data_IF_209445888021
#
_entry.id   IF_209445888021
#
_cell.length_a   1.000
_cell.length_b   1.000
_cell.length_c   1.000
_cell.angle_alpha   90.00
_cell.angle_beta   90.00
_cell.angle_gamma   90.00
#
_symmetry.space_group_name_H-M   'P 1'
#
loop_
_entity.id
_entity.type
_entity.pdbx_description
1 polymer ?
#
# COMPACT_ATOMS: atom_id res chain seq x y z
N UNK A 1 -15.85 14.35 16.88
CA UNK A 1 -15.20 15.18 16.31
C UNK A 1 -16.85 16.23 15.82
N UNK A 2 -16.14 17.39 15.92
CA UNK A 2 -17.25 18.93 15.73
C UNK A 2 -17.68 18.12 14.32
N UNK A 3 -19.00 18.47 13.89
CA UNK A 3 -19.15 18.21 12.88
C UNK A 3 -18.63 19.41 11.52
N UNK A 4 -18.11 19.64 10.74
CA UNK A 4 -17.46 20.34 9.85
C UNK A 4 -19.08 21.30 9.64
N UNK A 5 -19.00 22.72 9.80
CA UNK A 5 -20.07 23.49 9.45
C UNK A 5 -19.88 24.02 7.56
N UNK A 6 -18.51 24.04 6.91
CA UNK A 6 -18.62 24.32 5.76
C UNK A 6 -16.92 23.18 4.88
N UNK A 7 -16.85 23.22 3.91
CA UNK A 7 -15.63 22.87 3.54
C UNK A 7 -14.10 23.06 4.19
N UNK A 8 -12.84 22.58 4.41
CA UNK A 8 -11.72 23.08 5.27
C UNK A 8 -11.01 23.95 3.94
N UNK A 9 -10.09 24.57 4.52
CA UNK A 9 -9.96 25.61 3.28
C UNK A 9 -8.47 24.99 2.69
N UNK A 10 -8.40 25.24 1.27
CA UNK A 10 -7.05 25.43 0.46
C UNK A 10 -5.97 25.76 1.50
N UNK A 11 -4.74 25.05 1.41
CA UNK A 11 -3.35 24.98 2.17
C UNK A 11 -2.78 25.49 0.97
N UNK A 12 -1.73 26.61 1.29
CA UNK A 12 -0.42 26.37 0.34
C UNK A 12 0.85 26.49 1.25
N UNK A 13 1.88 26.51 0.62
CA UNK A 13 3.41 26.33 1.47
C UNK A 13 4.47 27.51 0.65
N UNK A 14 5.20 28.27 1.84
CA UNK A 14 6.23 29.09 1.11
C UNK A 14 7.26 28.75 0.32
N UNK A 15 8.49 29.61 -0.06
CA UNK A 15 9.70 28.58 -0.31
C UNK A 15 10.26 28.27 0.95
N UNK A 16 10.21 28.52 2.39
CA UNK A 16 10.45 27.39 3.54
C UNK A 16 10.00 26.73 3.88
N UNK A 17 8.50 26.12 3.15
CA UNK A 17 8.22 25.35 3.35
C UNK A 17 6.84 25.22 4.86
N UNK A 18 6.80 26.23 5.47
CA UNK A 18 5.60 27.03 5.81
C UNK A 18 4.44 26.67 4.82
N UNK A 19 3.29 26.04 6.20
CA UNK A 19 2.24 25.75 5.78
C UNK A 19 1.07 27.30 6.67
N UNK A 20 0.64 27.75 5.35
CA UNK A 20 -0.80 28.40 5.40
C UNK A 20 -2.53 28.30 4.64
N UNK A 21 -3.30 28.69 5.68
CA UNK A 21 -4.59 28.20 4.61
C UNK A 21 -4.83 29.70 4.12
N UNK A 22 -5.54 29.33 2.44
CA UNK A 22 -6.24 30.85 1.78
C UNK A 22 -7.64 30.40 2.21
N UNK A 23 -8.22 31.37 3.28
CA UNK A 23 -9.81 31.56 3.45
C UNK A 23 -10.05 31.87 2.57
N UNK A 24 -10.06 32.28 1.64
CA UNK A 24 -10.92 32.39 0.22
C UNK A 24 -11.13 31.27 -1.09
N UNK A 25 -10.44 30.06 -0.56
CA UNK A 25 -11.22 28.87 -1.31
C UNK A 25 -11.14 28.05 -0.33
N UNK A 26 -12.29 27.54 -0.48
CA UNK A 26 -12.31 25.75 -0.32
C UNK A 26 -11.86 24.87 -0.78
N UNK A 27 -11.31 24.05 -0.24
CA UNK A 27 -10.32 22.62 -0.79
C UNK A 27 -11.33 22.18 -1.51
N UNK A 28 -10.59 21.38 -2.58
CA UNK A 28 -11.45 20.64 -3.65
C UNK A 28 -10.61 19.11 -3.59
N UNK A 29 -11.27 17.72 -3.82
CA UNK A 29 -10.60 16.68 -3.93
C UNK A 29 -10.58 16.48 -5.81
N UNK A 30 -9.19 15.70 -5.84
CA UNK A 30 -9.32 15.24 -7.49
C UNK A 30 -9.53 14.08 -7.82
N UNK A 31 -10.09 13.68 -8.53
CA UNK A 31 -10.54 12.28 -9.39
C UNK A 31 -10.13 12.34 -10.31
N UNK A 32 -9.19 11.71 -11.29
CA UNK A 32 -8.31 11.53 -12.13
C UNK A 32 -8.08 13.36 -12.87
N UNK A 33 -8.42 13.87 -14.00
CA UNK A 33 -7.48 15.30 -13.84
C UNK A 33 -8.96 16.27 -13.84
N UNK A 34 -10.00 16.09 -13.16
CA UNK A 34 -11.44 16.41 -12.82
C UNK A 34 -11.04 17.10 -10.69
N UNK A 35 -10.68 18.29 -10.80
CA UNK A 35 -10.96 18.74 -8.98
C UNK A 35 -12.66 18.98 -8.99
N UNK A 36 -13.16 18.52 -8.27
CA UNK A 36 -14.52 18.25 -7.38
C UNK A 36 -14.78 18.70 -6.17
N UNK A 37 -15.86 19.26 -5.87
CA UNK A 37 -16.83 19.70 -4.49
C UNK A 37 -16.32 18.30 -3.53
N UNK A 38 -15.53 18.31 -2.57
CA UNK A 38 -15.92 17.18 -1.34
C UNK A 38 -16.90 16.83 -0.73
N UNK A 39 -17.23 16.11 -0.31
CA UNK A 39 -18.85 16.00 0.75
C UNK A 39 -17.89 16.33 2.05
N UNK A 40 -19.00 17.05 2.80
CA UNK A 40 -18.28 16.96 4.09
C UNK A 40 -17.59 15.67 5.21
N UNK A 41 -18.62 14.67 4.76
CA UNK A 41 -18.48 13.54 5.86
C UNK A 41 -17.42 12.58 4.88
N UNK A 42 -16.65 13.24 4.04
CA UNK A 42 -15.63 12.49 3.20
C UNK A 42 -13.92 12.82 4.19
N UNK A 43 -14.44 14.51 4.78
CA UNK A 43 -13.03 14.88 5.96
C UNK A 43 -12.74 14.28 7.26
N UNK A 44 -11.76 13.80 7.61
CA UNK A 44 -11.00 13.34 8.46
C UNK A 44 -10.31 14.21 9.24
N UNK A 45 -10.06 13.89 10.26
CA UNK A 45 -8.84 14.84 10.89
C UNK A 45 -7.65 13.90 10.02
N UNK A 46 -6.55 14.64 10.06
CA UNK A 46 -5.38 13.92 9.34
C UNK A 46 -4.81 12.69 10.63
N UNK A 47 -4.59 11.58 10.26
CA UNK A 47 -4.84 10.60 11.26
C UNK A 47 -3.09 10.90 11.76
N UNK A 48 -3.09 9.80 13.10
CA UNK A 48 -1.50 10.52 13.57
C UNK A 48 -0.47 9.46 12.85
N UNK A 49 0.56 10.37 12.67
CA UNK A 49 1.84 9.67 11.58
C UNK A 49 1.12 9.84 10.26
N UNK A 50 0.44 11.31 9.99
CA UNK A 50 0.36 11.45 8.68
C UNK A 50 1.31 12.83 8.91
N UNK A 51 1.79 13.92 7.17
CA UNK A 51 2.57 14.37 6.88
C UNK A 51 1.86 15.20 5.99
N UNK A 52 2.75 16.70 5.95
CA UNK A 52 1.95 17.36 4.67
C UNK A 52 3.41 17.24 4.28
N UNK A 53 3.05 17.46 2.87
CA UNK A 53 3.80 17.52 1.52
C UNK A 53 3.71 18.79 0.70
N UNK A 54 5.07 19.74 0.88
CA UNK A 54 4.88 21.27 -0.09
C UNK A 54 5.00 20.66 -1.63
N UNK A 55 4.34 20.66 -2.81
CA UNK A 55 4.15 20.58 -4.03
C UNK A 55 4.86 21.41 -4.84
N UNK A 56 5.74 21.34 -5.08
CA UNK A 56 7.33 22.71 -5.64
C UNK A 56 6.78 23.00 -7.15
N UNK A 57 6.81 24.43 -7.46
CA UNK A 57 6.17 24.23 -8.98
C UNK A 57 4.64 24.44 -9.23
N UNK A 58 3.80 23.76 -8.35
CA UNK A 58 1.98 23.47 -8.40
C UNK A 58 1.65 24.34 -7.66
N UNK A 59 0.46 24.92 -8.24
CA UNK A 59 -0.92 25.77 -7.44
C UNK A 59 -1.95 25.27 -7.30
N UNK A 60 -2.54 25.41 -6.02
CA UNK A 60 -3.66 24.61 -5.53
C UNK A 60 -5.01 24.99 -6.33
N UNK A 61 -5.89 24.10 -6.42
CA UNK A 61 -6.85 24.32 -7.34
C UNK A 61 -7.88 24.58 -5.66
N UNK A 62 -9.24 25.58 -5.88
CA UNK A 62 -10.15 25.57 -5.14
C UNK A 62 -10.93 26.35 -5.13
N UNK A 63 -12.36 26.42 -4.78
CA UNK A 63 -13.28 26.90 -5.01
C UNK A 63 -13.94 28.42 -3.87
N UNK A 64 -13.21 28.98 -5.33
CA UNK A 64 -13.49 30.65 -4.35
C UNK A 64 -15.03 30.80 -3.20
N UNK A 65 -14.71 30.70 -1.86
CA UNK A 65 -15.44 31.02 -1.19
C UNK A 65 -16.65 31.89 -1.00
N UNK A 66 -16.92 33.20 -2.10
CA UNK A 66 -17.57 34.32 -2.42
C UNK A 66 -18.25 33.69 -3.93
N UNK A 67 -17.56 33.34 -4.67
CA UNK A 67 -18.39 33.33 -6.28
C UNK A 67 -18.93 31.61 -6.18
N UNK A 68 -17.77 30.86 -5.71
CA UNK A 68 -18.17 29.24 -6.10
C UNK A 68 -17.54 29.16 -7.35
N UNK A 69 -16.59 30.04 -8.06
CA UNK A 69 -15.94 29.40 -9.20
C UNK A 69 -14.80 29.21 -8.41
N UNK A 70 -13.94 27.75 -9.96
CA UNK A 70 -12.97 27.02 -9.56
C UNK A 70 -11.98 28.26 -9.53
N UNK A 71 -10.83 28.50 -9.18
CA UNK A 71 -9.26 29.02 -9.74
C UNK A 71 -8.29 28.36 -8.54
N UNK A 72 -7.32 29.11 -8.94
CA UNK A 72 -5.53 28.99 -8.67
C UNK A 72 -6.03 29.89 -7.30
N UNK A 73 -4.69 28.97 -6.37
CA UNK A 73 -4.47 29.86 -5.04
C UNK A 73 -3.37 30.31 -6.00
N UNK A 74 -3.13 31.71 -5.41
CA UNK A 74 -2.07 32.22 -5.85
C UNK A 74 -1.05 32.59 -5.25
N UNK A 75 -1.39 32.42 -3.70
CA UNK A 75 -0.69 32.50 -3.03
C UNK A 75 1.00 32.04 -2.70
N UNK A 76 0.91 30.78 -2.88
CA UNK A 76 2.15 29.75 -2.93
C UNK A 76 2.14 28.49 -3.78
N UNK A 77 2.46 27.33 -3.44
CA UNK A 77 2.90 26.10 -3.93
C UNK A 77 1.71 25.48 -3.28
N UNK A 78 0.88 24.65 -3.62
CA UNK A 78 0.07 23.69 -3.41
C UNK A 78 0.28 22.92 -2.37
N UNK A 79 -0.56 22.08 -1.41
CA UNK A 79 -0.13 20.68 -0.22
C UNK A 79 -0.44 19.55 -0.32
N UNK A 80 -0.46 18.82 -0.01
CA UNK A 80 -1.02 17.57 -0.47
C UNK A 80 -0.49 16.70 1.16
N UNK A 81 -0.94 15.72 1.18
CA UNK A 81 -0.74 14.81 2.56
C UNK A 81 -1.09 13.57 2.13
N UNK A 82 0.48 13.02 3.13
CA UNK A 82 0.49 11.39 3.41
C UNK A 82 -0.59 10.74 4.46
N UNK A 83 -1.56 10.18 3.84
CA UNK A 83 -2.13 9.29 5.36
C UNK A 83 -1.87 8.42 5.39
N UNK A 84 -1.77 7.74 6.56
CA UNK A 84 -0.76 6.52 7.07
C UNK A 84 -1.70 4.98 6.63
N UNK A 85 -1.02 4.01 6.82
CA UNK A 85 -1.32 2.78 6.18
C UNK A 85 -2.91 2.84 7.49
N UNK A 86 -4.01 1.93 6.85
CA UNK A 86 -4.91 1.65 7.65
C UNK A 86 -6.75 2.68 7.30
N UNK A 87 -6.04 3.99 6.83
CA UNK A 87 -6.74 4.37 5.91
C UNK A 87 -5.95 4.68 4.25
N UNK A 88 -7.24 4.64 3.58
CA UNK A 88 -7.58 4.99 1.89
C UNK A 88 -7.89 6.31 1.71
N UNK A 89 -7.44 6.83 0.64
CA UNK A 89 -7.80 8.00 0.43
C UNK A 89 -8.38 8.21 -0.23
N UNK A 90 -9.87 9.25 -0.86
CA UNK A 90 -10.74 9.14 -1.31
C UNK A 90 -10.45 9.98 -2.63
N UNK A 91 -10.03 10.97 -2.39
CA UNK A 91 -9.66 12.46 -3.38
C UNK A 91 -7.75 12.28 -3.46
N UNK A 92 -7.45 12.63 -4.62
CA UNK A 92 -5.73 12.91 -4.75
C UNK A 92 -6.01 14.77 -4.27
N UNK A 93 -4.59 15.31 -4.46
CA UNK A 93 -4.52 16.73 -3.80
C UNK A 93 -4.74 17.54 -5.68
N UNK A 94 -5.51 18.51 -5.06
CA UNK A 94 -6.07 19.32 -6.61
C UNK A 94 -4.70 20.31 -6.82
N UNK A 95 -3.98 20.22 -7.72
CA UNK A 95 -3.26 21.32 -8.23
C UNK A 95 -3.38 21.42 -9.78
N UNK A 96 -2.57 22.51 -10.38
CA UNK A 96 -1.72 22.44 -11.54
C UNK A 96 -0.16 22.58 -11.59
N UNK A 97 0.33 22.34 -12.61
CA UNK A 97 1.72 22.08 -12.73
C UNK A 97 2.05 23.55 -13.79
N UNK A 98 2.59 24.03 -12.98
CA UNK A 98 3.51 25.00 -13.80
C UNK A 98 4.66 24.50 -14.94
N UNK A 99 5.19 24.64 -16.22
CA UNK A 99 5.98 24.51 -17.35
C UNK A 99 7.32 23.27 -16.05
N UNK A 100 7.64 24.29 -15.38
CA UNK A 100 8.97 23.56 -14.43
C UNK A 100 8.20 22.22 -13.42
N UNK A 101 7.50 22.20 -13.40
CA UNK A 101 7.20 21.20 -12.00
C UNK A 101 8.03 20.09 -12.21
N UNK A 102 8.29 19.32 -11.44
CA UNK A 102 9.46 18.03 -11.01
C UNK A 102 8.25 17.86 -11.17
N UNK A 103 8.74 15.94 -11.45
CA UNK A 103 7.80 14.89 -11.05
C UNK A 103 8.01 14.42 -9.57
N UNK A 104 6.97 14.21 -9.31
CA UNK A 104 7.00 13.84 -7.41
C UNK A 104 7.30 12.28 -6.99
N UNK A 105 8.39 12.19 -6.16
CA UNK A 105 8.72 11.11 -5.43
C UNK A 105 7.67 9.80 -5.18
N UNK A 106 7.46 8.98 -5.17
CA UNK A 106 6.86 7.76 -4.91
C UNK A 106 5.92 7.74 -3.15
N UNK A 107 5.02 8.95 -3.32
CA UNK A 107 4.23 9.06 -2.01
C UNK A 107 3.18 8.84 -2.09
N UNK A 108 2.00 9.06 -1.33
CA UNK A 108 0.78 9.23 -1.91
C UNK A 108 0.37 10.86 -1.55
N UNK A 109 -0.41 11.76 -2.72
CA UNK A 109 -0.90 12.84 -3.01
C UNK A 109 -2.31 13.13 -2.65
N UNK A 110 -2.77 13.13 -1.29
CA UNK A 110 -3.96 13.05 -0.62
C UNK A 110 -4.52 14.31 -0.60
N UNK A 111 -5.51 14.64 -0.62
CA UNK A 111 -6.26 16.10 -0.38
C UNK A 111 -6.22 17.05 0.80
N UNK A 112 -5.72 17.88 1.05
CA UNK A 112 -5.76 18.27 2.35
C UNK A 112 -6.31 19.62 2.44
N UNK A 113 -6.72 20.37 3.66
CA UNK A 113 -7.54 21.34 3.97
C UNK A 113 -7.47 21.81 5.41
N UNK A 114 -7.63 23.00 5.63
CA UNK A 114 -7.73 23.28 7.25
C UNK A 114 -8.52 23.85 7.70
N UNK A 115 -9.14 23.25 8.95
CA UNK A 115 -10.33 24.26 9.37
C UNK A 115 -10.28 23.71 11.03
N UNK A 116 -10.87 24.68 12.22
CA UNK A 116 -10.44 25.57 12.89
C UNK A 116 -8.80 24.71 13.68
N UNK A 117 -7.88 24.84 12.87
CA UNK A 117 -6.86 24.88 14.00
C UNK A 117 -6.62 23.11 13.71
N UNK A 118 -7.06 22.50 12.35
CA UNK A 118 -7.14 21.21 12.38
C UNK A 118 -6.22 21.05 10.81
N UNK A 119 -5.94 19.75 10.48
CA UNK A 119 -5.56 19.68 9.27
C UNK A 119 -6.29 18.32 8.97
N UNK A 120 -7.58 18.44 7.90
CA UNK A 120 -8.26 17.56 7.34
C UNK A 120 -7.35 16.45 6.13
N UNK A 121 -7.93 15.53 5.95
CA UNK A 121 -7.90 15.05 4.45
C UNK A 121 -9.29 14.08 4.45
N UNK A 122 -9.17 13.40 3.02
CA UNK A 122 -10.04 13.13 2.42
C UNK A 122 -9.77 11.48 2.44
N UNK A 123 -10.31 10.58 3.44
CA UNK A 123 -10.08 9.19 3.54
C UNK A 123 -10.75 8.69 4.72
N UNK A 124 -11.02 7.29 4.12
CA UNK A 124 -11.53 6.25 5.10
C UNK A 124 -11.03 5.41 6.26
N UNK A 125 -11.06 4.64 7.04
CA UNK A 125 -10.64 3.86 7.73
C UNK A 125 -10.98 2.78 7.02
N UNK A 126 -9.74 2.04 6.61
CA UNK A 126 -10.55 0.53 6.32
C UNK A 126 -9.92 -0.76 7.04
N UNK A 127 -9.08 -0.24 7.77
CA UNK A 127 -8.65 -1.38 9.26
C UNK A 127 -8.52 -1.11 9.85
N UNK A 128 -9.11 -2.10 11.35
CA UNK A 128 -8.65 -1.75 12.86
C UNK A 128 -7.44 -2.34 13.66
N UNK A 129 -6.97 -3.34 12.70
CA UNK A 129 -5.62 -3.50 13.23
C UNK A 129 -4.72 -2.65 13.44
N UNK A 130 -4.11 -2.32 15.23
CA UNK A 130 -3.20 -1.28 14.97
C UNK A 130 -1.94 -1.25 14.85
N UNK A 131 -1.61 -2.29 14.00
CA UNK A 131 0.24 -2.64 14.17
C UNK A 131 0.84 -1.99 13.24
N UNK A 132 0.36 -1.19 12.63
CA UNK A 132 1.73 -0.24 11.83
C UNK A 132 1.35 1.19 12.81
N UNK A 133 0.63 1.51 13.51
CA UNK A 133 0.15 2.60 14.27
C UNK A 133 1.35 3.17 14.76
N UNK A 134 2.10 4.58 14.76
CA UNK A 134 2.96 5.26 14.45
C UNK A 134 3.47 5.09 15.93
N UNK A 135 2.35 5.54 16.65
CA UNK A 135 2.14 5.78 18.60
C UNK A 135 2.64 3.68 19.02
N UNK A 136 2.37 2.76 18.12
CA UNK A 136 2.99 1.73 18.57
C UNK A 136 4.06 1.04 18.94
N UNK A 137 5.07 2.33 18.48
CA UNK A 137 6.49 1.85 17.93
C UNK A 137 7.51 3.37 18.46
N UNK A 138 8.10 2.64 19.80
CA UNK A 138 9.09 3.48 20.94
C UNK A 138 10.36 3.01 20.01
N UNK A 139 10.87 3.92 19.60
CA UNK A 139 12.35 3.76 19.11
C UNK A 139 13.56 3.22 19.57
N UNK A 140 13.18 3.65 21.18
CA UNK A 140 14.17 2.58 22.27
C UNK A 140 14.28 1.30 22.11
N UNK A 141 12.83 0.82 22.17
CA UNK A 141 12.69 -0.59 21.91
C UNK A 141 13.36 -1.14 20.69
N UNK A 142 13.10 -0.60 19.75
CA UNK A 142 13.30 -0.98 18.25
C UNK A 142 14.78 -1.39 18.35
N UNK A 143 15.93 -0.33 18.39
CA UNK A 143 16.91 -0.17 18.91
C UNK A 143 17.54 -1.57 20.02
N UNK A 144 17.31 -2.02 20.97
CA UNK A 144 17.40 -2.90 21.50
C UNK A 144 17.02 -4.22 21.21
N UNK A 145 16.13 -4.41 20.47
CA UNK A 145 15.39 -5.39 19.68
C UNK A 145 16.69 -5.86 18.91
N UNK A 146 16.64 -4.48 17.62
CA UNK A 146 17.80 -5.15 17.07
C UNK A 146 19.12 -5.56 17.39
N UNK A 147 19.40 -4.89 18.44
CA UNK A 147 20.66 -5.09 19.13
C UNK A 147 21.02 -6.58 19.59
N UNK A 148 19.67 -7.13 20.04
CA UNK A 148 19.40 -8.57 20.25
C UNK A 148 19.09 -9.94 19.68
N UNK A 149 18.76 -9.32 18.50
CA UNK A 149 18.29 -9.99 17.86
C UNK A 149 19.76 -10.74 16.88
N UNK A 150 20.67 -9.30 16.68
CA UNK A 150 21.96 -9.28 16.01
C UNK A 150 22.75 -10.27 16.46
N UNK A 151 23.17 -9.96 17.92
CA UNK A 151 23.72 -10.97 18.74
C UNK A 151 22.88 -12.42 18.78
N UNK A 152 21.97 -12.80 18.74
CA UNK A 152 21.48 -14.19 18.43
C UNK A 152 21.60 -14.48 16.89
N UNK A 153 21.83 -13.68 15.99
CA UNK A 153 22.00 -14.27 14.94
C UNK A 153 22.57 -13.66 13.85
N UNK A 154 23.93 -14.05 14.30
CA UNK A 154 25.01 -12.77 13.96
C UNK A 154 25.77 -13.23 12.95
N UNK A 155 25.36 -14.78 11.55
CA UNK A 155 25.38 -14.76 10.63
C UNK A 155 24.63 -14.84 9.61
N UNK A 156 23.46 -14.29 10.18
CA UNK A 156 21.95 -14.52 9.56
C UNK A 156 21.68 -12.94 8.12
N UNK A 157 21.91 -12.99 7.37
CA UNK A 157 21.77 -11.80 6.13
C UNK A 157 20.50 -10.93 5.99
N UNK A 158 19.66 -12.16 6.33
CA UNK A 158 18.71 -11.62 6.18
C UNK A 158 17.77 -10.64 7.53
N UNK A 159 18.40 -11.28 8.92
CA UNK A 159 18.14 -10.31 9.80
C UNK A 159 19.30 -9.23 10.10
N UNK A 160 20.70 -9.12 9.35
CA UNK A 160 20.90 -8.28 8.95
C UNK A 160 20.61 -6.76 8.18
N UNK A 161 20.02 -7.41 7.24
CA UNK A 161 19.34 -6.67 5.96
C UNK A 161 18.23 -5.69 6.74
N UNK A 162 17.47 -6.92 7.51
CA UNK A 162 16.18 -6.10 8.27
C UNK A 162 16.27 -5.11 9.61
N UNK A 163 17.93 -5.11 9.98
CA UNK A 163 18.09 -4.11 11.37
C UNK A 163 18.36 -3.22 10.27
N UNK A 164 19.38 -2.81 9.64
CA UNK A 164 20.40 -2.02 8.92
C UNK A 164 19.18 -1.01 8.40
N UNK A 165 18.49 -2.00 7.23
CA UNK A 165 18.08 -0.72 5.85
C UNK A 165 16.82 -0.73 6.59
N UNK A 166 16.04 -1.58 6.66
CA UNK A 166 14.61 -1.83 7.16
C UNK A 166 13.82 -1.02 8.47
N UNK A 167 14.74 -1.30 9.62
CA UNK A 167 13.88 -1.11 10.64
C UNK A 167 15.22 0.12 10.99
N UNK A 168 16.00 0.52 11.20
CA UNK A 168 16.86 1.69 11.15
C UNK A 168 16.74 2.73 10.32
N UNK A 169 16.58 2.21 9.17
CA UNK A 169 16.98 3.27 8.17
C UNK A 169 15.91 3.62 7.58
N UNK A 170 14.94 2.71 6.70
CA UNK A 170 13.58 3.04 6.36
C UNK A 170 12.25 3.37 7.57
N UNK A 171 12.90 2.99 8.31
CA UNK A 171 11.77 2.55 9.75
C UNK A 171 10.46 1.82 9.50
N UNK A 172 10.76 0.76 8.53
CA UNK A 172 9.81 -0.03 8.08
C UNK A 172 8.70 -0.69 9.13
N UNK A 173 7.56 -0.82 9.01
CA UNK A 173 6.99 -1.01 10.55
C UNK A 173 6.94 -2.70 10.72
N UNK A 174 7.03 -3.30 9.66
CA UNK A 174 6.87 -4.80 10.12
C UNK A 174 8.47 -5.31 9.99
N UNK A 175 9.41 -4.53 9.59
CA UNK A 175 10.57 -4.99 10.51
C UNK A 175 11.01 -4.91 12.10
N UNK A 176 10.60 -3.50 12.20
CA UNK A 176 10.69 -2.37 13.62
C UNK A 176 9.19 -3.77 14.48
N UNK A 177 8.18 -4.50 14.09
CA UNK A 177 7.38 -5.61 14.56
C UNK A 177 8.53 -6.44 14.70
N UNK A 178 9.02 -6.74 14.12
CA UNK A 178 10.07 -8.41 14.23
C UNK A 178 10.86 -8.05 15.20
N UNK A 179 11.48 -7.39 15.24
CA UNK A 179 12.67 -6.38 16.04
C UNK A 179 12.07 -6.18 17.72
N UNK A 180 11.00 -5.70 17.98
CA UNK A 180 10.34 -5.91 19.28
C UNK A 180 8.93 -7.27 19.60
N UNK A 181 9.18 -8.03 18.82
CA UNK A 181 8.77 -9.64 19.02
C UNK A 181 7.18 -9.70 18.71
N UNK A 182 6.70 -9.07 17.55
CA UNK A 182 5.30 -8.99 17.68
C UNK A 182 4.84 -9.25 15.61
N UNK A 183 3.52 -9.75 15.91
CA UNK A 183 2.63 -9.22 14.55
C UNK A 183 3.72 -10.01 13.35
N UNK A 184 3.83 -9.45 12.30
CA UNK A 184 4.16 -9.29 11.16
C UNK A 184 5.90 -9.01 10.85
N UNK A 185 6.56 -10.70 10.54
CA UNK A 185 7.90 -11.00 10.23
C UNK A 185 8.21 -10.83 8.89
N UNK A 186 8.73 -9.73 8.48
CA UNK A 186 9.08 -9.82 7.16
C UNK A 186 10.38 -10.38 6.16
N UNK A 187 10.19 -11.19 5.51
CA UNK A 187 11.19 -12.12 4.70
C UNK A 187 11.44 -11.81 3.73
N UNK A 188 12.45 -10.73 3.11
CA UNK A 188 12.79 -10.86 1.80
C UNK A 188 13.41 -12.21 1.41
N UNK A 189 13.54 -12.13 -0.12
CA UNK A 189 14.24 -13.81 -0.61
C UNK A 189 14.78 -12.98 -2.06
N UNK A 190 14.19 -11.97 -2.89
CA UNK A 190 14.19 -11.91 -4.29
C UNK A 190 14.94 -10.75 -4.76
N UNK A 191 16.18 -10.71 -5.18
CA UNK A 191 17.07 -9.79 -5.83
C UNK A 191 16.29 -9.37 -7.63
N UNK A 192 15.63 -10.21 -7.99
CA UNK A 192 15.18 -9.91 -9.03
C UNK A 192 13.95 -9.90 -9.48
N UNK A 193 13.22 -8.92 -10.35
CA UNK A 193 11.88 -9.24 -10.22
C UNK A 193 11.76 -9.26 -12.05
N UNK A 194 10.05 -9.90 -12.39
CA UNK A 194 9.97 -10.12 -13.66
C UNK A 194 8.90 -8.67 -14.15
N UNK A 195 8.85 -8.12 -13.43
CA UNK A 195 7.98 -6.65 -13.79
C UNK A 195 8.92 -5.81 -13.94
N UNK A 196 8.44 -4.59 -15.01
CA UNK A 196 9.52 -3.53 -14.67
C UNK A 196 8.67 -2.30 -14.41
N UNK A 197 7.54 -2.40 -13.07
CA UNK A 197 7.06 -1.73 -12.73
C UNK A 197 7.21 0.11 -12.84
N UNK A 198 6.42 0.85 -13.82
CA UNK A 198 6.64 2.19 -13.57
C UNK A 198 7.47 2.98 -12.38
N UNK A 199 6.52 2.81 -11.44
CA UNK A 199 6.78 3.18 -10.11
C UNK A 199 7.37 1.97 -9.12
N UNK A 200 8.04 1.40 -9.32
CA UNK A 200 8.90 0.48 -8.67
C UNK A 200 9.81 0.95 -7.55
N UNK A 201 8.57 0.79 -6.15
CA UNK A 201 9.83 1.17 -4.73
C UNK A 201 11.49 0.84 -4.27
N UNK A 202 11.67 -0.67 -4.98
CA UNK A 202 13.00 -1.30 -5.01
C UNK A 202 14.11 -0.63 -5.96
N UNK A 203 13.28 -0.21 -7.19
CA UNK A 203 14.70 -0.10 -8.43
C UNK A 203 13.78 0.94 -9.67
N UNK A 204 14.34 1.74 -9.62
CA UNK A 204 14.40 2.64 -10.86
C UNK A 204 15.12 2.57 -11.90
N UNK A 205 14.79 2.78 -13.44
CA UNK A 205 15.90 3.00 -14.52
C UNK A 205 16.83 3.99 -14.18
N UNK A 206 18.16 4.44 -14.30
CA UNK A 206 19.11 5.18 -14.22
C UNK A 206 18.55 6.79 -15.16
N UNK A 207 17.62 6.26 -16.42
CA UNK A 207 17.14 7.24 -17.20
C UNK A 207 16.09 7.97 -16.86
N UNK A 208 15.53 7.53 -15.72
CA UNK A 208 13.54 7.91 -15.20
C UNK A 208 14.49 9.23 -14.03
N UNK A 209 13.63 10.13 -13.72
CA UNK A 209 13.43 11.57 -13.21
C UNK A 209 13.15 10.98 -11.61
N UNK A 210 12.37 9.72 -11.09
CA UNK A 210 12.48 9.60 -9.86
C UNK A 210 13.44 8.11 -9.20
N UNK A 211 13.11 8.84 -7.97
CA UNK A 211 14.36 7.75 -7.31
C UNK A 211 13.54 6.83 -6.37
N UNK A 212 14.11 5.18 -6.48
CA UNK A 212 13.86 4.25 -6.04
C UNK A 212 13.54 4.72 -3.94
N UNK A 213 12.49 4.53 -3.45
CA UNK A 213 12.83 4.05 -2.01
C UNK A 213 13.34 3.74 -1.31
N UNK A 214 13.34 2.89 -1.42
CA UNK A 214 14.04 1.37 -1.13
C UNK A 214 15.30 0.69 -1.85
N UNK A 215 16.53 0.35 -1.46
CA UNK A 215 17.60 -0.94 -2.37
C UNK A 215 17.02 -2.12 -2.20
N UNK A 216 16.84 -2.44 -3.30
CA UNK A 216 16.78 -3.78 -3.79
C UNK A 216 17.85 -4.80 -3.07
N UNK A 217 17.64 -6.19 -2.25
CA UNK A 217 18.12 -6.97 -1.49
C UNK A 217 19.09 -7.54 -3.24
N UNK A 218 20.17 -7.41 -2.47
CA UNK A 218 21.98 -8.23 -3.61
C UNK A 218 21.88 -9.42 -3.58
N UNK A 219 21.10 -10.11 -2.54
CA UNK A 219 21.30 -11.81 -2.58
C UNK A 219 20.39 -12.28 -2.31
N UNK A 220 20.70 -14.07 -2.48
CA UNK A 220 20.13 -15.12 -2.55
C UNK A 220 19.94 -15.21 -0.73
N UNK A 221 18.66 -15.39 -0.18
CA UNK A 221 19.31 -16.33 1.59
C UNK A 221 18.63 -17.73 0.89
N UNK A 222 19.62 -18.57 1.79
CA UNK A 222 19.58 -19.84 2.08
C UNK A 222 18.14 -19.96 2.57
N UNK A 223 17.83 -21.36 2.54
CA UNK A 223 16.59 -22.19 3.53
C UNK A 223 16.63 -21.97 4.94
N UNK A 224 18.11 -21.91 5.13
CA UNK A 224 18.71 -22.15 6.61
C UNK A 224 18.45 -20.55 7.33
N UNK A 225 18.88 -19.64 6.35
CA UNK A 225 18.91 -18.29 7.24
C UNK A 225 17.07 -17.82 7.41
N UNK A 226 16.59 -18.55 6.58
CA UNK A 226 14.97 -18.03 6.52
C UNK A 226 14.14 -18.62 7.84
N UNK A 227 14.58 -20.00 7.78
CA UNK A 227 13.86 -21.07 8.99
C UNK A 227 14.45 -20.25 10.39
N UNK A 228 15.54 -20.38 10.46
CA UNK A 228 16.58 -19.84 11.71
C UNK A 228 15.85 -18.63 12.64
N UNK A 229 15.71 -17.70 11.75
CA UNK A 229 14.59 -16.58 13.11
C UNK A 229 13.23 -16.45 12.65
N UNK A 230 12.41 -17.13 11.38
CA UNK A 230 10.90 -17.08 11.21
C UNK A 230 10.44 -18.05 12.27
N UNK A 231 10.97 -19.48 12.65
CA UNK A 231 10.08 -20.20 13.40
C UNK A 231 10.94 -19.86 15.12
N UNK A 232 11.97 -19.02 15.38
CA UNK A 232 11.46 -18.48 16.80
C UNK A 232 10.51 -17.51 16.55
N UNK A 233 10.30 -16.56 15.85
CA UNK A 233 9.07 -15.71 15.35
C UNK A 233 7.86 -16.37 15.78
N UNK A 234 7.33 -17.33 15.11
CA UNK A 234 6.13 -17.68 14.81
C UNK A 234 5.91 -18.49 16.24
N UNK A 235 6.78 -18.89 16.97
CA UNK A 235 6.29 -19.86 18.44
C UNK A 235 5.63 -18.57 19.35
N UNK A 236 6.72 -17.33 19.24
CA UNK A 236 6.60 -16.37 20.61
C UNK A 236 5.72 -15.32 20.16
N UNK A 237 5.43 -14.76 19.16
CA UNK A 237 4.47 -13.41 18.61
C UNK A 237 3.29 -13.61 18.68
N UNK A 238 2.89 -12.37 19.59
CA UNK A 238 1.11 -12.69 18.80
C UNK A 238 0.77 -12.32 17.74
N UNK A 239 -0.26 -13.33 17.38
CA UNK A 239 -0.84 -13.11 15.99
C UNK A 239 0.27 -13.31 15.05
N UNK A 240 0.80 -14.14 14.89
CA UNK A 240 2.15 -14.45 14.54
C UNK A 240 1.88 -14.14 13.02
N UNK A 241 2.78 -14.03 12.39
CA UNK A 241 2.83 -14.01 10.87
C UNK A 241 4.32 -13.74 10.46
N UNK A 242 4.60 -14.84 9.33
CA UNK A 242 5.86 -14.31 8.12
C UNK A 242 5.18 -14.35 6.87
N UNK A 243 5.79 -13.55 6.21
CA UNK A 243 5.73 -12.77 4.76
C UNK A 243 6.83 -13.02 3.86
N UNK A 244 6.70 -13.28 2.92
CA UNK A 244 7.46 -13.14 1.76
C UNK A 244 7.08 -12.36 0.96
N UNK A 245 8.21 -11.11 0.19
CA UNK A 245 7.38 -9.94 -0.17
C UNK A 245 7.61 -8.98 0.28
N UNK A 246 8.56 -8.38 0.06
CA UNK A 246 8.84 -6.97 0.63
C UNK A 246 9.16 -5.62 -0.62
N UNK A 247 8.93 -4.65 0.28
CA UNK A 247 9.00 -3.60 -0.75
C UNK A 247 10.85 -3.23 -0.74
N UNK A 248 11.78 -3.75 -0.50
CA UNK A 248 13.09 -4.16 -0.37
C UNK A 248 13.44 -5.34 -1.33
N UNK A 249 12.51 -5.66 -2.10
CA UNK A 249 13.34 -7.16 -2.66
C UNK A 249 12.49 -6.78 -4.36
N UNK A 250 12.91 -7.94 -4.97
CA UNK A 250 12.21 -8.06 -6.38
C UNK A 250 10.86 -9.30 -6.18
N UNK A 251 10.56 -9.84 -7.44
CA UNK A 251 9.71 -10.64 -6.96
C UNK A 251 10.12 -12.21 -6.17
N UNK A 252 9.34 -12.46 -5.43
CA UNK A 252 9.31 -13.77 -5.06
C UNK A 252 9.19 -15.00 -5.26
N UNK A 253 8.12 -14.62 -6.06
CA UNK A 253 7.53 -16.21 -6.81
C UNK A 253 9.37 -16.89 -7.87
N UNK A 254 9.79 -15.69 -8.15
CA UNK A 254 10.91 -16.19 -8.99
C UNK A 254 12.46 -16.73 -8.16
N UNK A 255 11.72 -17.04 -6.45
CA UNK A 255 12.48 -18.05 -5.75
C UNK A 255 11.92 -19.08 -5.09
N UNK A 256 10.89 -19.67 -5.95
CA UNK A 256 9.95 -20.28 -5.08
C UNK A 256 10.65 -21.36 -4.58
N UNK A 257 11.23 -22.24 -5.51
CA UNK A 257 12.27 -23.39 -4.60
C UNK A 257 12.79 -23.80 -3.38
N UNK A 258 13.54 -22.36 -3.17
CA UNK A 258 14.05 -22.27 -2.28
C UNK A 258 12.64 -21.58 -0.90
N UNK A 259 11.77 -20.97 -1.36
CA UNK A 259 10.62 -20.60 -0.89
C UNK A 259 9.41 -21.91 -0.25
N UNK A 260 9.61 -23.45 -1.30
CA UNK A 260 8.59 -23.92 -0.85
C UNK A 260 9.82 -24.93 0.35
N UNK A 261 10.83 -25.43 -0.16
CA UNK A 261 11.75 -25.66 0.98
C UNK A 261 12.01 -25.11 2.51
N UNK A 262 11.47 -23.52 2.33
CA UNK A 262 11.75 -22.99 3.74
C UNK A 262 9.99 -23.28 4.78
N UNK A 263 9.03 -23.20 3.64
CA UNK A 263 8.12 -23.68 4.02
C UNK A 263 7.13 -24.87 4.55
N UNK A 264 8.01 -25.65 3.97
CA UNK A 264 8.15 -26.98 4.28
C UNK A 264 8.94 -26.98 6.00
N UNK A 265 10.14 -26.88 5.70
CA UNK A 265 10.90 -26.92 6.92
C UNK A 265 9.89 -26.28 8.10
N UNK A 266 9.80 -24.37 8.02
CA UNK A 266 9.25 -24.19 9.55
C UNK A 266 8.29 -25.24 9.64
N UNK A 267 6.79 -26.16 8.45
CA UNK A 267 6.05 -26.22 9.26
C UNK A 267 6.30 -27.66 9.86
N UNK A 268 7.80 -28.70 9.74
CA UNK A 268 8.19 -29.14 10.56
C UNK A 268 8.21 -28.94 11.88
N UNK A 269 8.89 -27.62 11.93
CA UNK A 269 9.18 -27.09 13.29
C UNK A 269 7.48 -26.55 14.30
N UNK A 270 6.79 -25.74 13.80
CA UNK A 270 5.59 -25.43 13.53
C UNK A 270 4.66 -25.05 13.02
N UNK A 271 3.47 -25.59 14.00
CA UNK A 271 2.03 -25.66 13.07
C UNK A 271 1.41 -24.15 13.37
N UNK A 272 2.28 -23.23 14.23
CA UNK A 272 1.49 -22.02 14.67
C UNK A 272 1.70 -20.91 13.38
N UNK A 273 1.31 -19.62 13.39
CA UNK A 273 1.39 -18.69 12.73
C UNK A 273 0.73 -18.78 11.40
N UNK A 274 0.53 -17.32 10.77
CA UNK A 274 0.32 -17.79 9.28
C UNK A 274 1.49 -17.40 8.30
N UNK A 275 1.88 -18.50 7.33
CA UNK A 275 2.63 -17.93 6.17
C UNK A 275 2.01 -17.53 5.10
N UNK A 276 2.29 -16.19 4.79
CA UNK A 276 2.04 -15.17 3.91
C UNK A 276 3.11 -15.24 2.54
N UNK A 277 2.51 -15.02 1.46
CA UNK A 277 3.65 -14.11 0.36
C UNK A 277 2.63 -13.08 -0.60
N UNK A 278 3.94 -11.99 -0.97
CA UNK A 278 2.99 -10.69 -1.30
C UNK A 278 4.10 -10.79 -2.49
N UNK A 279 2.81 -11.02 -3.47
CA UNK A 279 3.62 -11.06 -4.67
C UNK A 279 2.71 -10.30 -6.14
N UNK A 280 3.37 -10.22 -7.38
CA UNK A 280 2.73 -9.91 -8.42
C UNK A 280 1.71 -10.81 -9.08
N UNK A 281 1.98 -11.82 -8.74
CA UNK A 281 1.15 -13.42 -8.83
C UNK A 281 1.29 -13.96 -10.05
N UNK A 282 2.87 -13.32 -10.94
CA UNK A 282 3.27 -14.46 -12.20
C UNK A 282 3.61 -15.57 -12.82
N UNK A 283 3.30 -16.60 -11.65
CA UNK A 283 4.03 -17.79 -11.86
C UNK A 283 2.87 -18.87 -10.73
N UNK A 284 1.92 -19.22 -11.36
CA UNK A 284 0.43 -20.10 -10.83
C UNK A 284 1.61 -21.25 -10.54
N UNK A 285 2.32 -22.03 -11.11
CA UNK A 285 2.75 -23.01 -10.87
C UNK A 285 3.40 -23.56 -9.67
N UNK A 286 4.36 -22.11 -9.56
CA UNK A 286 5.20 -21.55 -7.96
C UNK A 286 4.22 -21.60 -6.82
N UNK A 287 3.32 -20.71 -7.30
CA UNK A 287 2.06 -20.74 -6.27
C UNK A 287 1.57 -22.14 -5.73
N UNK A 288 0.72 -22.69 -6.78
CA UNK A 288 0.87 -24.29 -6.31
C UNK A 288 1.73 -25.23 -5.83
N UNK A 289 3.10 -24.92 -5.86
CA UNK A 289 4.10 -25.59 -5.46
C UNK A 289 3.86 -25.49 -3.55
N UNK A 290 3.93 -24.15 -3.62
CA UNK A 290 4.09 -23.19 -2.33
C UNK A 290 2.58 -23.84 -1.46
N UNK A 291 1.60 -23.79 -2.31
CA UNK A 291 0.35 -24.11 -1.36
C UNK A 291 0.36 -25.43 -1.04
N UNK A 292 1.36 -26.42 -1.88
CA UNK A 292 1.64 -27.68 -1.22
C UNK A 292 2.66 -28.07 -0.05
N UNK A 293 3.42 -26.99 0.14
CA UNK A 293 4.19 -26.98 1.12
C UNK A 293 3.75 -26.22 2.89
N UNK A 294 2.47 -25.93 2.45
CA UNK A 294 1.80 -25.27 3.48
C UNK A 294 1.96 -23.74 3.73
N UNK A 295 1.83 -22.89 2.42
CA UNK A 295 1.50 -22.19 2.64
C UNK A 295 0.01 -21.30 2.50
N UNK A 296 -0.23 -20.10 3.99
CA UNK A 296 -1.35 -20.21 3.89
C UNK A 296 -2.65 -19.14 3.34
N UNK A 297 -1.31 -18.21 2.87
CA UNK A 297 -2.22 -17.52 2.17
C UNK A 297 -0.93 -16.26 0.84
N UNK A 298 -1.71 -15.79 0.03
CA UNK A 298 -1.51 -15.06 -1.10
C UNK A 298 -1.70 -13.62 -0.56
N UNK A 299 -1.25 -12.27 -1.26
CA UNK A 299 -1.51 -11.13 -1.10
C UNK A 299 -1.31 -10.54 -3.06
N UNK A 300 -1.47 -10.97 -3.87
CA UNK A 300 -1.52 -10.43 -5.20
C UNK A 300 -1.96 -8.89 -5.45
N UNK A 301 -0.58 -8.20 -5.82
CA UNK A 301 -0.50 -6.62 -6.00
C UNK A 301 -0.95 -6.39 -7.44
N UNK A 302 -1.77 -5.05 -7.28
CA UNK A 302 -1.99 -4.80 -8.62
C UNK A 302 -2.19 -3.34 -8.78
N UNK A 303 -2.15 -2.97 -9.88
CA UNK A 303 -3.09 -1.09 -10.03
C UNK A 303 -4.35 -1.30 -10.56
N UNK A 304 -4.60 -2.01 -11.41
CA UNK A 304 -5.89 -2.43 -12.44
C UNK A 304 -6.04 -3.94 -12.23
N UNK A 305 -7.24 -4.31 -12.39
CA UNK A 305 -8.08 -5.35 -12.95
C UNK A 305 -8.88 -5.63 -14.29
N UNK A 306 -8.16 -4.26 -14.93
CA UNK A 306 -8.11 -4.21 -16.57
C UNK A 306 -6.93 -4.47 -17.12
N UNK A 307 -6.96 -5.22 -17.65
CA UNK A 307 -5.80 -6.12 -18.91
C UNK A 307 -4.95 -4.70 -19.17
N UNK A 308 -5.09 -3.95 -19.95
CA UNK A 308 -4.62 -2.92 -20.99
C UNK A 308 -3.96 -1.95 -19.68
N UNK A 309 -4.31 -1.44 -18.29
CA UNK A 309 -3.80 -0.30 -17.48
C UNK A 309 -2.96 -1.23 -16.86
N UNK A 310 -3.29 -2.58 -16.47
CA UNK A 310 -2.11 -3.26 -15.93
C UNK A 310 -0.74 -3.10 -16.27
N UNK A 311 -1.47 -4.31 -17.72
CA UNK A 311 0.12 -3.98 -18.67
C UNK A 311 0.63 -2.53 -18.74
N UNK A 312 -0.49 -1.44 -18.42
CA UNK A 312 0.77 -0.60 -18.79
C UNK A 312 1.79 0.24 -17.91
N UNK A 313 1.17 0.00 -16.51
CA UNK A 313 2.36 0.09 -15.44
C UNK A 313 3.03 -0.72 -15.14
N UNK A 314 2.78 -2.28 -14.51
CA UNK A 314 3.96 -3.33 -14.50
C UNK A 314 4.72 -3.83 -15.33
N UNK A 315 4.71 -3.43 -17.10
CA UNK A 315 4.98 -3.67 -17.57
C UNK A 315 5.85 -5.14 -17.97
N UNK A 316 4.87 -6.18 -17.81
CA UNK A 316 5.59 -7.57 -17.96
C UNK A 316 6.43 -8.11 -18.58
N UNK A 317 7.09 -9.57 -17.72
CA UNK A 317 8.59 -9.86 -18.97
C UNK A 317 8.57 -11.34 -18.61
N UNK A 318 7.94 -11.99 -19.62
CA UNK A 318 7.66 -13.88 -19.31
C UNK A 318 6.45 -13.75 -18.68
N UNK A 319 5.45 -13.07 -18.66
CA UNK A 319 3.99 -13.55 -18.16
C UNK A 319 2.81 -12.60 -18.36
N UNK A 320 1.76 -13.12 -18.15
CA UNK A 320 0.83 -12.48 -18.85
C UNK A 320 -0.56 -12.16 -17.78
N UNK A 321 -1.18 -10.85 -17.70
CA UNK A 321 -2.07 -10.85 -16.59
C UNK A 321 -3.16 -11.91 -16.17
N UNK A 322 -3.65 -12.98 -17.04
CA UNK A 322 -3.86 -13.81 -16.76
C UNK A 322 -3.47 -14.69 -15.50
N UNK A 323 -2.44 -14.72 -14.92
CA UNK A 323 -1.48 -15.48 -14.37
C UNK A 323 -2.01 -14.75 -12.44
N UNK A 324 -2.22 -13.70 -12.93
CA UNK A 324 -2.42 -12.66 -11.58
C UNK A 324 -4.19 -13.96 -10.96
N UNK A 325 -5.13 -13.89 -11.80
CA UNK A 325 -6.44 -14.47 -11.88
C UNK A 325 -6.19 -16.08 -11.44
N UNK A 326 -5.11 -16.97 -12.15
CA UNK A 326 -5.01 -18.08 -12.04
C UNK A 326 -4.11 -18.31 -10.28
N UNK A 327 -3.30 -17.49 -10.03
CA UNK A 327 -2.50 -17.73 -8.70
C UNK A 327 -3.98 -17.24 -7.79
N UNK A 328 -4.62 -16.42 -7.90
CA UNK A 328 -5.48 -16.22 -7.10
C UNK A 328 -6.59 -17.62 -7.12
N UNK A 329 -7.20 -18.50 -7.49
CA UNK A 329 -7.71 -19.27 -8.09
C UNK A 329 -6.99 -20.53 -7.22
N UNK A 330 -5.95 -21.16 -7.54
CA UNK A 330 -5.18 -21.80 -7.20
C UNK A 330 -5.13 -21.73 -5.62
N UNK A 331 -4.68 -20.56 -5.10
CA UNK A 331 -5.02 -20.76 -3.12
C UNK A 331 -6.24 -21.02 -2.37
N UNK A 332 -6.93 -20.66 -3.67
CA UNK A 332 -8.65 -20.49 -3.12
C UNK A 332 -8.78 -22.23 -3.41
N UNK A 333 -8.26 -22.66 -4.29
CA UNK A 333 -8.35 -23.96 -4.05
C UNK A 333 -8.08 -25.02 -3.22
N UNK A 334 -7.00 -24.52 -3.21
CA UNK A 334 -6.03 -25.02 -1.19
C UNK A 334 -6.69 -24.91 -0.20
N UNK A 335 -7.61 -24.08 -0.32
CA UNK A 335 -8.39 -23.06 1.08
C UNK A 335 -7.56 -21.75 1.65
N UNK A 336 -6.84 -22.02 0.76
CA UNK A 336 -5.76 -20.57 1.51
C UNK A 336 -6.84 -19.20 1.57
N UNK A 337 -5.96 -18.21 1.90
CA UNK A 337 -6.61 -16.89 2.13
C UNK A 337 -6.23 -16.08 1.07
N UNK A 338 -6.88 -15.40 0.79
CA UNK A 338 -6.98 -14.59 -0.81
C UNK A 338 -6.61 -13.17 -0.76
N UNK A 339 -6.25 -12.56 -0.99
CA UNK A 339 -6.42 -11.07 -0.99
C UNK A 339 -5.40 -10.52 -2.45
N UNK A 340 -5.62 -9.03 -2.94
CA UNK A 340 -5.65 -8.42 -3.50
C UNK A 340 -4.69 -6.65 -2.89
N UNK A 341 -3.74 -6.70 -3.52
CA UNK A 341 -2.95 -5.20 -2.98
C UNK A 341 -3.41 -4.17 -3.75
N UNK A 342 -4.53 -3.65 -3.84
CA UNK A 342 -4.99 -3.01 -4.89
C UNK A 342 -5.05 -1.30 -5.11
N UNK A 343 -4.06 -0.53 -5.71
CA UNK A 343 -3.39 0.57 -5.80
C UNK A 343 -4.93 1.47 -5.89
N UNK A 344 -5.21 1.91 -5.15
CA UNK A 344 -6.12 3.11 -5.07
C UNK A 344 -5.89 4.28 -5.86
N UNK A 345 -6.37 4.78 -6.76
CA UNK A 345 -6.19 5.55 -7.77
C UNK A 345 -7.55 6.54 -8.18
N UNK A 346 -8.15 7.41 -6.71
CA UNK A 346 -9.36 7.99 -7.39
C UNK A 346 -9.18 8.91 -8.78
N UNK A 347 -10.21 7.95 -9.51
CA UNK A 347 -10.77 8.45 -11.03
C UNK A 347 -10.32 7.56 -12.27
N UNK A 348 -9.71 6.56 -11.73
CA UNK A 348 -9.66 4.85 -12.71
C UNK A 348 -10.03 4.11 -11.53
N UNK A 349 -9.91 3.39 -10.48
CA UNK A 349 -9.49 2.58 -9.76
C UNK A 349 -11.31 2.62 -9.41
N UNK A 350 -12.41 4.06 -9.21
CA UNK A 350 -13.43 3.86 -9.17
C UNK A 350 -14.34 4.46 -10.16
N UNK A 351 -13.40 3.79 -11.65
CA UNK A 351 -14.14 4.08 -12.87
C UNK A 351 -15.39 2.82 -13.15
N UNK A 352 -16.03 2.60 -13.30
CA UNK A 352 -17.48 1.86 -13.95
C UNK A 352 -16.72 0.48 -15.09
N UNK A 353 -15.82 0.78 -15.56
CA UNK A 353 -15.36 -0.52 -16.26
C UNK A 353 -14.32 -0.91 -15.49
N UNK A 354 -14.15 -0.52 -14.53
CA UNK A 354 -12.54 -1.14 -12.89
C UNK A 354 -13.66 -1.50 -12.50
N UNK A 355 -14.64 -1.18 -11.94
CA UNK A 355 -15.93 -2.04 -11.62
C UNK A 355 -16.29 -2.82 -11.43
N UNK A 356 -16.62 -2.96 -13.10
CA UNK A 356 -17.29 -4.21 -13.52
C UNK A 356 -16.37 -5.44 -13.93
N UNK A 357 -14.81 -5.18 -14.34
CA UNK A 357 -13.68 -5.74 -14.44
C UNK A 357 -13.74 -6.72 -12.59
N UNK A 358 -13.70 -5.56 -11.31
CA UNK A 358 -13.31 -6.17 -10.54
C UNK A 358 -13.75 -6.60 -10.04
N UNK A 359 -15.79 -6.48 -10.54
CA UNK A 359 -17.00 -7.55 -9.77
C UNK A 359 -16.61 -9.32 -10.49
N UNK A 360 -16.01 -8.84 -11.69
CA UNK A 360 -15.53 -10.33 -12.82
C UNK A 360 -14.80 -11.30 -12.03
N UNK A 361 -13.77 -10.27 -11.51
CA UNK A 361 -12.07 -10.61 -10.97
C UNK A 361 -12.87 -11.66 -9.61
N UNK A 362 -13.75 -11.08 -8.90
CA UNK A 362 -14.43 -11.48 -7.66
C UNK A 362 -14.48 -12.71 -8.02
N UNK A 363 -16.09 -12.70 -8.95
CA UNK A 363 -16.77 -14.00 -9.66
C UNK A 363 -15.89 -15.28 -9.72
N UNK A 364 -15.05 -15.06 -10.37
CA UNK A 364 -13.87 -15.89 -11.06
C UNK A 364 -13.17 -16.42 -10.24
N UNK A 365 -12.51 -15.94 -9.15
CA UNK A 365 -11.41 -16.28 -8.56
C UNK A 365 -11.78 -16.43 -7.11
N UNK A 366 -13.02 -16.12 -6.65
CA UNK A 366 -13.07 -16.08 -5.60
C UNK A 366 -12.28 -15.24 -4.16
N UNK A 367 -12.37 -14.47 -4.71
CA UNK A 367 -11.49 -13.40 -3.53
C UNK A 367 -12.28 -12.99 -2.50
N UNK A 368 -11.27 -12.98 -1.66
CA UNK A 368 -11.83 -13.15 -0.02
C UNK A 368 -10.89 -11.62 0.33
N UNK A 369 -10.51 -11.03 -0.01
CA UNK A 369 -10.22 -9.81 0.37
C UNK A 369 -9.23 -9.31 -0.49
N UNK A 370 -9.53 -7.57 -0.37
CA UNK A 370 -9.38 -6.29 -1.25
C UNK A 370 -8.24 -5.52 0.36
N UNK A 371 -6.75 -5.41 -0.11
CA UNK A 371 -6.26 -4.25 0.54
C UNK A 371 -6.08 -2.95 -0.27
N UNK A 372 -6.69 -2.17 0.47
CA UNK A 372 -7.42 -0.90 -0.43
C UNK A 372 -6.23 0.19 0.01
N UNK A 373 -4.99 -0.26 -1.04
CA UNK A 373 -3.81 0.98 -0.75
C UNK A 373 -3.64 2.19 -1.11
N UNK A 374 -3.29 2.99 -0.57
CA UNK A 374 -2.89 4.42 -1.40
C UNK A 374 -1.82 4.02 -2.30
N UNK A 375 -1.82 4.43 -3.59
CA UNK A 375 -1.43 4.46 -4.96
C UNK A 375 -0.34 5.69 -4.39
N UNK A 376 1.17 5.09 -4.38
CA UNK A 376 2.20 6.56 -3.96
C UNK A 376 2.66 6.45 -5.50
N UNK A 377 1.96 7.66 -5.93
CA UNK A 377 2.82 7.69 -7.53
C UNK A 377 2.31 9.33 -7.93
N UNK A 378 2.89 10.07 -8.46
CA UNK A 378 2.83 11.51 -8.70
C UNK A 378 1.46 10.63 -10.05
N UNK A 379 0.62 11.72 -9.95
CA UNK A 379 -0.97 11.33 -10.50
C UNK A 379 -0.65 11.94 -12.11
N UNK A 380 -0.09 12.93 -12.24
CA UNK A 380 0.04 13.20 -13.87
C UNK A 380 0.87 12.99 -14.47
N UNK A 381 2.26 12.90 -13.68
CA UNK A 381 2.95 11.27 -14.71
C UNK A 381 2.30 10.05 -14.77
N UNK A 382 1.86 9.59 -13.22
CA UNK A 382 1.03 7.94 -13.99
C UNK A 382 -0.28 8.21 -15.34
N UNK A 383 -0.79 9.02 -15.10
CA UNK A 383 -1.56 8.83 -16.29
C UNK A 383 -1.03 9.03 -17.64
N UNK A 384 -0.23 10.15 -17.80
CA UNK A 384 0.64 9.99 -18.80
C UNK A 384 1.29 9.14 -19.38
N UNK A 385 2.01 8.67 -17.90
CA UNK A 385 2.81 7.27 -18.83
C UNK A 385 2.00 5.97 -19.13
N UNK A 386 1.02 5.84 -18.91
CA UNK A 386 0.17 4.59 -19.10
C UNK A 386 -0.98 5.09 -20.42
N UNK A 387 -1.12 6.31 -20.59
CA UNK A 387 -1.51 6.69 -21.90
C UNK A 387 -2.76 7.04 -21.75
N UNK A 388 -3.04 7.59 -20.48
CA UNK A 388 -4.77 8.06 -20.50
C UNK A 388 -4.93 9.23 -20.45
N UNK A 389 -5.49 10.12 -21.44
CA UNK A 389 -5.86 11.47 -21.98
C UNK A 389 -7.27 11.90 -21.74
N UNK A 390 -7.62 11.48 -20.71
CA UNK A 390 -9.36 11.69 -20.14
C UNK A 390 -9.53 10.49 -19.51
N UNK A 391 -9.92 11.12 -18.58
CA UNK A 391 -10.36 9.98 -17.15
C UNK A 391 -11.97 9.60 -17.44
N UNK A 392 -11.92 8.15 -17.35
CA UNK A 392 -13.79 7.78 -17.35
C UNK A 392 -14.60 8.64 -16.33
N UNK A 393 -16.01 8.47 -16.55
CA UNK A 393 -16.60 8.91 -15.24
C UNK A 393 -16.63 7.84 -14.08
N UNK A 394 -15.94 8.31 -12.93
CA UNK A 394 -15.92 7.60 -11.88
C UNK A 394 -17.04 7.70 -10.99
N UNK A 395 -17.76 6.48 -10.10
CA UNK A 395 -18.77 6.90 -9.23
C UNK A 395 -17.93 7.39 -7.66
N UNK A 396 -16.60 6.92 -7.68
CA UNK A 396 -16.23 7.47 -6.22
C UNK A 396 -15.56 6.48 -5.84
N UNK A 397 -14.15 6.58 -5.13
CA UNK A 397 -13.94 5.09 -3.80
C UNK A 397 -14.77 4.89 -3.04
N UNK A 398 -15.56 5.66 -2.24
CA UNK A 398 -16.61 5.38 -1.20
C UNK A 398 -17.23 4.33 -1.66
N UNK A 399 -18.74 5.10 -2.60
CA UNK A 399 -19.72 4.42 -3.55
C UNK A 399 -19.03 3.30 -4.21
N UNK A 400 -18.17 2.61 -4.47
CA UNK A 400 -17.18 1.54 -4.94
C UNK A 400 -17.36 0.14 -4.40
N UNK A 401 -16.56 0.95 -2.61
CA UNK A 401 -16.47 -0.38 -1.60
C UNK A 401 -18.04 -0.58 -1.20
N UNK A 402 -18.93 0.73 -1.15
CA UNK A 402 -19.91 -0.05 -0.37
C UNK A 402 -20.72 -1.20 -1.55
N UNK A 403 -21.09 -0.09 -2.94
CA UNK A 403 -21.57 -1.37 -3.95
C UNK A 403 -20.97 -2.62 -3.98
N UNK A 404 -19.46 -2.60 -3.80
CA UNK A 404 -18.81 -4.03 -4.08
C UNK A 404 -19.32 -4.62 -2.62
N UNK A 405 -19.60 -3.88 -1.23
CA UNK A 405 -19.50 -4.67 -0.32
C UNK A 405 -21.51 -5.23 0.33
N UNK A 406 -22.48 -4.72 -0.60
CA UNK A 406 -23.38 -4.57 -0.99
C UNK A 406 -23.36 -6.07 -1.76
N UNK A 407 -22.75 -6.10 -3.03
CA UNK A 407 -22.81 -7.77 -4.21
C UNK A 407 -21.99 -8.47 -3.23
N UNK A 408 -20.88 -8.54 -2.43
CA UNK A 408 -19.96 -9.43 -2.07
C UNK A 408 -20.10 -9.31 -0.27
N UNK A 409 -21.22 -9.80 0.31
CA UNK A 409 -21.06 -9.46 1.93
C UNK A 409 -19.51 -10.65 2.59
N UNK A 410 -18.59 -11.31 1.50
CA UNK A 410 -18.00 -12.10 2.20
C UNK A 410 -16.65 -11.28 2.02
N UNK A 411 -16.38 -10.65 1.11
CA UNK A 411 -15.53 -10.24 0.81
C UNK A 411 -14.99 -8.84 1.77
N UNK A 412 -13.64 -9.35 2.09
CA UNK A 412 -13.25 -8.04 3.22
C UNK A 412 -12.14 -6.99 3.14
N UNK A 413 -12.38 -6.01 3.32
CA UNK A 413 -11.41 -5.06 3.41
C UNK A 413 -10.73 -4.97 4.45
N UNK A 414 -9.40 -4.35 4.14
CA UNK A 414 -8.50 -3.93 4.93
C UNK A 414 -7.02 -3.03 4.39
N UNK A 415 -5.86 -3.37 5.22
CA UNK A 415 -4.78 -2.75 5.05
C UNK A 415 -3.42 -3.66 5.05
N UNK A 416 -3.81 -5.06 6.05
CA UNK A 416 -2.28 -5.82 6.29
C UNK A 416 -3.29 -7.25 6.26
N UNK A 417 -2.01 -7.82 6.19
CA UNK A 417 -1.70 -9.45 6.01
C UNK A 417 -3.07 -9.66 7.24
N UNK A 418 -4.03 -10.64 7.16
CA UNK A 418 -4.77 -10.92 8.00
C UNK A 418 -3.90 -12.35 8.98
N UNK A 419 -3.98 -12.33 10.09
CA UNK A 419 -2.90 -13.81 10.71
C UNK A 419 -3.69 -14.84 10.45
N UNK A 420 -3.40 -15.68 11.30
CA UNK A 420 -4.44 -17.25 11.14
C UNK A 420 -5.21 -17.32 11.87
N UNK A 421 -5.44 -16.46 12.81
CA UNK A 421 -7.09 -16.39 14.26
C UNK A 421 -7.77 -15.76 13.49
N UNK A 422 -7.39 -14.36 12.90
CA UNK A 422 -8.19 -13.73 11.91
C UNK A 422 -8.72 -14.58 10.72
N UNK A 423 -8.10 -15.02 10.23
CA UNK A 423 -8.56 -15.84 8.86
C UNK A 423 -9.84 -17.32 9.14
N UNK A 424 -9.14 -17.91 10.03
CA UNK A 424 -10.10 -18.79 10.72
C UNK A 424 -11.08 -18.64 12.08
N UNK A 425 -10.88 -17.39 12.31
CA UNK A 425 -11.78 -17.06 13.41
C UNK A 425 -12.92 -16.08 13.32
N UNK A 426 -12.77 -14.73 14.02
CA UNK A 426 -13.30 -13.57 13.72
C UNK A 426 -12.65 -12.87 13.27
N UNK A 427 -13.16 -12.44 12.13
CA UNK A 427 -11.98 -11.17 11.47
C UNK A 427 -12.57 -9.92 11.60
N UNK A 428 -13.53 -9.84 12.36
CA UNK A 428 -13.31 -8.39 12.43
C UNK A 428 -13.21 -8.45 14.09
N UNK A 429 -12.59 -9.11 14.97
CA UNK A 429 -12.29 -9.34 16.26
C UNK A 429 -10.91 -9.97 16.44
N UNK A 430 -10.59 -10.98 16.13
CA UNK A 430 -9.18 -11.64 16.23
C UNK A 430 -7.77 -10.90 15.72
N UNK A 431 -7.87 -10.09 15.71
CA UNK A 431 -6.38 -8.65 15.49
C UNK A 431 -6.03 -8.46 16.62
N UNK A 432 -5.04 -7.68 16.53
CA UNK A 432 -3.62 -6.62 17.37
C UNK A 432 -4.23 -5.30 17.37
N UNK A 433 -5.08 -5.35 18.74
CA UNK A 433 -5.72 -4.00 19.51
C UNK A 433 -4.49 -3.07 20.49
#
# INVERSE_FOLDING_TARGET
>A
MKALKHTPYVLYADEAGNVFEDTSLYAVGRSGFYANPTELEDWILLPEGGSLYQLPHRRAVGIDAMSGAIRLCDKGWAVAAFVPPAHTTLYLASFMNTPDAPTLPLFCYTAVGWYEGEFYVTAVRVEQDIRQECSGFDHNKVELGVLDLRNRFPKNRIVEHLAENCALTYHCPAARNYFIGRWECPIPTSPACNSNCLGCISFQPEYESIEASQDRLNFKPTVGEIVEYTVAHLESAPFPIVSFGQGCEGEPLLMWETLQEAIFQIRQFTSKGSININTNGSKPDAVEALCKAGLNSIRVSTNSVQDWLYNAYYLPNNYDFSALAESVRIVNKYGGWTSINYFVFPGMTDSEDEYEALRKFIHETGLKMIQWRNFNIDPDWYLERVGVTETPESMGIKNLMEALKEEFPHLKYGYYNPPIERILGNFELDFAH
#
